data_IF_222312094707
#
_entry.id   IF_222312094707
#
_cell.length_a   1.000
_cell.length_b   1.000
_cell.length_c   1.000
_cell.angle_alpha   90.00
_cell.angle_beta   90.00
_cell.angle_gamma   90.00
#
_symmetry.space_group_name_H-M   'P 1'
#
loop_
_entity.id
_entity.type
_entity.pdbx_description
1 polymer ?
#
# COMPACT_ATOMS: atom_id res chain seq x y z
N UNK A 1 27.09 -1.54 3.85
CA UNK A 1 26.24 -1.36 3.04
C UNK A 1 25.16 -2.12 2.49
N UNK A 2 23.93 -2.66 2.73
CA UNK A 2 23.21 -3.43 1.97
C UNK A 2 23.09 -2.97 0.87
N UNK A 3 22.58 -4.25 -0.07
CA UNK A 3 22.40 -3.73 -1.64
C UNK A 3 21.13 -3.34 -1.80
N UNK A 4 20.55 -2.08 -1.04
CA UNK A 4 19.01 -2.14 -0.65
C UNK A 4 18.17 -2.39 -2.13
N UNK A 5 17.47 -3.10 -2.49
CA UNK A 5 16.57 -3.44 -3.59
C UNK A 5 15.28 -2.83 -3.73
N UNK A 6 15.41 -1.99 -4.92
CA UNK A 6 14.73 -0.92 -5.03
C UNK A 6 13.48 -1.34 -6.34
N UNK A 7 13.38 -2.63 -6.57
CA UNK A 7 12.56 -2.99 -7.22
C UNK A 7 11.40 -3.19 -6.93
N UNK A 8 10.43 -2.94 -5.97
CA UNK A 8 9.27 -3.26 -5.34
C UNK A 8 8.78 -1.67 -5.36
N UNK A 9 9.65 -0.74 -5.04
CA UNK A 9 9.23 0.75 -5.59
C UNK A 9 9.51 1.35 -6.92
N UNK A 10 9.88 0.63 -7.90
CA UNK A 10 9.78 1.22 -8.89
C UNK A 10 9.08 0.19 -10.13
N UNK A 11 8.66 -1.07 -9.32
CA UNK A 11 6.61 -1.88 -10.05
C UNK A 11 6.23 -0.66 -9.75
N UNK A 12 6.02 -0.20 -8.40
CA UNK A 12 4.97 1.09 -8.20
C UNK A 12 5.38 2.23 -9.03
N UNK A 13 6.31 2.55 -9.18
CA UNK A 13 6.73 3.73 -10.00
C UNK A 13 5.98 3.63 -11.68
N UNK A 14 6.29 2.08 -12.11
CA UNK A 14 6.01 1.42 -13.30
C UNK A 14 4.26 1.82 -13.58
N UNK A 15 4.00 1.44 -12.31
CA UNK A 15 2.40 1.68 -12.50
C UNK A 15 1.26 3.02 -12.39
N UNK A 16 2.28 3.60 -11.67
CA UNK A 16 1.82 5.28 -11.40
C UNK A 16 2.25 6.03 -12.97
N UNK A 17 3.66 5.65 -13.58
CA UNK A 17 3.61 6.10 -14.87
C UNK A 17 2.23 5.70 -15.87
N UNK A 18 1.97 4.67 -15.64
CA UNK A 18 0.65 4.02 -16.67
C UNK A 18 -0.61 4.76 -16.51
N UNK A 19 -0.83 5.24 -14.89
CA UNK A 19 -2.06 5.86 -14.73
C UNK A 19 -2.08 7.17 -14.84
N UNK A 20 -0.85 8.14 -15.49
CA UNK A 20 -0.72 9.57 -15.94
C UNK A 20 -1.48 9.30 -17.01
N UNK A 21 -1.65 8.45 -18.08
CA UNK A 21 -2.07 8.36 -19.12
C UNK A 21 -2.94 7.05 -19.63
N UNK A 22 -4.21 6.88 -18.04
CA UNK A 22 -4.91 5.95 -18.61
C UNK A 22 -5.63 6.01 -19.62
N UNK A 23 -6.08 4.77 -20.27
CA UNK A 23 -5.74 3.97 -21.69
C UNK A 23 -5.46 4.29 -23.22
N UNK A 24 -4.50 4.85 -22.43
CA UNK A 24 -3.07 4.88 -23.73
C UNK A 24 -1.97 3.90 -23.71
N UNK A 25 -1.66 3.13 -24.77
CA UNK A 25 -0.82 2.42 -24.68
C UNK A 25 0.71 3.37 -24.60
N UNK A 26 1.71 2.84 -23.44
CA UNK A 26 2.80 3.55 -23.23
C UNK A 26 3.84 2.68 -23.53
N UNK A 27 4.99 3.21 -24.55
CA UNK A 27 6.23 2.13 -24.78
C UNK A 27 6.99 1.36 -23.33
N UNK A 28 6.83 0.29 -23.26
CA UNK A 28 7.24 -0.29 -22.51
C UNK A 28 9.24 0.02 -21.81
N UNK A 29 9.73 0.07 -22.49
CA UNK A 29 11.20 0.98 -22.77
C UNK A 29 10.66 2.38 -21.91
N UNK A 30 9.68 3.18 -22.65
CA UNK A 30 9.83 4.31 -21.94
C UNK A 30 9.35 4.37 -20.54
N UNK A 31 8.30 3.61 -20.12
CA UNK A 31 8.04 3.23 -18.54
C UNK A 31 8.72 2.87 -17.93
N UNK A 32 10.06 1.51 -18.33
CA UNK A 32 10.94 1.35 -17.40
C UNK A 32 12.09 2.68 -16.98
N UNK A 33 12.27 3.06 -18.27
CA UNK A 33 13.04 4.47 -18.18
C UNK A 33 12.52 5.44 -17.08
N UNK A 34 11.47 5.64 -17.34
CA UNK A 34 10.79 6.51 -16.27
C UNK A 34 10.38 6.25 -14.93
N UNK A 35 10.37 4.68 -14.53
CA UNK A 35 10.39 4.15 -13.20
C UNK A 35 11.80 4.53 -12.49
N UNK A 36 12.59 3.90 -13.58
CA UNK A 36 14.58 4.24 -12.94
C UNK A 36 14.83 5.93 -12.86
N UNK A 37 14.35 6.24 -13.73
CA UNK A 37 14.31 7.93 -13.39
C UNK A 37 13.63 8.17 -11.57
N UNK A 38 12.29 8.01 -11.58
CA UNK A 38 11.84 7.89 -10.65
C UNK A 38 12.59 7.38 -9.22
N UNK A 39 12.92 6.45 -9.29
CA UNK A 39 13.59 5.87 -8.23
C UNK A 39 14.89 5.24 -8.95
N UNK A 40 16.29 5.73 -8.63
CA UNK A 40 17.63 5.51 -9.22
C UNK A 40 18.21 4.10 -8.94
N UNK A 41 18.84 4.12 -9.72
CA UNK A 41 19.35 2.55 -9.19
C UNK A 41 20.60 3.06 -8.37
N UNK A 42 20.94 1.86 -7.61
CA UNK A 42 21.80 2.06 -6.65
C UNK A 42 23.21 1.40 -6.89
N UNK A 43 24.24 1.64 -6.31
CA UNK A 43 25.93 1.15 -7.08
C UNK A 43 25.50 -0.04 -7.43
N UNK A 44 25.12 -1.04 -6.54
CA UNK A 44 25.09 -2.38 -7.39
C UNK A 44 23.88 -2.87 -7.80
N UNK A 45 23.30 -1.86 -8.27
CA UNK A 45 21.61 -2.16 -9.28
C UNK A 45 22.71 -1.65 -10.95
N UNK A 46 23.54 -0.80 -10.52
CA UNK A 46 24.08 -0.08 -12.02
C UNK A 46 25.27 -0.69 -12.09
N UNK A 47 25.66 -1.74 -11.64
CA UNK A 47 26.48 -2.69 -12.47
C UNK A 47 26.31 -3.51 -13.59
N UNK A 48 26.88 -3.12 -14.76
CA UNK A 48 26.53 -3.74 -16.05
C UNK A 48 26.96 -5.60 -16.00
N UNK A 49 25.78 -6.00 -16.35
CA UNK A 49 26.19 -7.46 -16.36
C UNK A 49 26.79 -7.70 -18.30
N UNK A 50 27.36 -8.96 -17.99
CA UNK A 50 27.77 -9.48 -19.52
C UNK A 50 27.00 -8.78 -20.97
N UNK A 51 25.92 -9.23 -20.64
CA UNK A 51 24.77 -8.42 -21.79
C UNK A 51 24.84 -7.14 -22.42
N UNK A 52 25.48 -6.13 -21.40
CA UNK A 52 25.46 -4.70 -21.37
C UNK A 52 24.21 -3.80 -20.95
N UNK A 53 23.42 -4.64 -20.00
CA UNK A 53 22.39 -4.07 -19.49
C UNK A 53 23.08 -4.23 -18.19
N UNK A 54 22.87 -3.20 -17.19
CA UNK A 54 22.37 -2.79 -15.71
C UNK A 54 21.77 -4.22 -15.07
N UNK A 55 22.03 -4.53 -13.96
CA UNK A 55 21.90 -5.47 -13.40
C UNK A 55 20.06 -5.13 -12.86
N UNK A 56 20.32 -4.02 -11.94
CA UNK A 56 18.69 -3.23 -11.93
C UNK A 56 17.38 -2.96 -13.00
N UNK A 57 17.92 -2.63 -14.27
CA UNK A 57 17.41 -2.51 -14.93
C UNK A 57 16.68 -4.12 -15.81
N UNK A 58 17.39 -4.98 -16.08
CA UNK A 58 17.48 -6.34 -16.23
C UNK A 58 16.16 -7.08 -15.16
N UNK A 59 16.72 -7.02 -13.88
CA UNK A 59 15.82 -7.48 -12.81
C UNK A 59 14.55 -6.97 -12.87
N UNK A 60 14.31 -5.57 -12.98
CA UNK A 60 13.06 -4.65 -13.13
C UNK A 60 12.30 -5.20 -13.95
N UNK A 61 12.62 -5.20 -15.35
CA UNK A 61 12.23 -5.61 -16.37
C UNK A 61 11.42 -6.98 -16.46
N UNK A 62 12.64 -8.49 -15.98
CA UNK A 62 11.95 -9.30 -15.37
C UNK A 62 10.54 -9.66 -14.01
N UNK A 63 11.06 -8.67 -13.28
CA UNK A 63 9.69 -8.40 -12.29
C UNK A 63 8.45 -7.85 -12.51
N UNK A 64 8.39 -6.82 -13.80
CA UNK A 64 7.31 -6.77 -14.26
C UNK A 64 6.29 -7.53 -14.54
N UNK A 65 6.78 -8.60 -14.93
CA UNK A 65 5.59 -10.14 -15.14
C UNK A 65 4.74 -10.24 -13.34
N UNK A 66 5.11 -9.79 -12.30
CA UNK A 66 3.97 -9.81 -11.26
C UNK A 66 3.05 -9.13 -11.63
N UNK A 67 3.23 -7.43 -12.55
CA UNK A 67 2.49 -6.51 -12.67
C UNK A 67 1.41 -7.21 -13.32
N UNK A 68 1.55 -8.33 -14.20
CA UNK A 68 0.54 -8.88 -15.16
C UNK A 68 -0.12 -9.63 -14.70
N UNK A 69 0.60 -10.75 -13.96
CA UNK A 69 0.23 -11.22 -12.97
C UNK A 69 -1.06 -11.46 -11.92
N UNK A 70 -0.93 -9.75 -11.19
CA UNK A 70 -1.73 -9.67 -9.96
C UNK A 70 -2.63 -8.44 -10.76
N UNK A 71 -2.72 -8.67 -12.31
CA UNK A 71 -3.89 -7.92 -13.27
C UNK A 71 -3.37 -6.67 -13.26
N UNK A 72 -2.34 -6.10 -12.50
CA UNK A 72 -2.33 -3.92 -12.64
C UNK A 72 -2.30 -3.56 -14.15
N UNK A 73 -1.40 -4.57 -14.19
CA UNK A 73 -1.49 -4.03 -16.10
C UNK A 73 -1.68 -4.97 -17.55
N UNK A 74 -1.57 -4.51 -18.33
CA UNK A 74 -1.78 -5.18 -19.67
C UNK A 74 -0.21 -5.08 -20.66
N UNK A 75 0.20 -5.68 -21.24
CA UNK A 75 1.27 -6.03 -21.77
C UNK A 75 1.18 -6.36 -23.51
N UNK A 76 1.01 -5.16 -24.31
CA UNK A 76 0.31 -5.01 -26.06
C UNK A 76 1.17 -4.91 -26.58
N UNK A 77 1.26 -5.68 -27.65
CA UNK A 77 1.97 -5.40 -29.31
C UNK A 77 2.75 -3.63 -28.85
N UNK A 78 1.72 -2.82 -28.85
CA UNK A 78 1.82 -1.11 -28.93
C UNK A 78 2.19 -0.85 -28.08
N UNK A 79 1.88 -0.75 -26.70
CA UNK A 79 2.64 -0.72 -25.19
C UNK A 79 2.00 -1.35 -24.52
N UNK A 80 2.31 -0.88 -23.16
CA UNK A 80 1.76 -1.17 -21.68
C UNK A 80 0.68 -0.34 -21.33
N UNK A 81 -0.45 -0.94 -20.41
CA UNK A 81 -1.24 0.09 -20.57
C UNK A 81 -1.95 -0.38 -19.24
N UNK A 82 -2.68 0.41 -18.14
CA UNK A 82 -3.05 0.10 -16.90
C UNK A 82 -4.47 -0.32 -16.84
N UNK A 83 -4.93 -1.18 -15.69
CA UNK A 83 -6.14 -1.99 -15.86
C UNK A 83 -6.42 -0.90 -13.88
N UNK A 84 -8.10 -0.98 -14.43
CA UNK A 84 -8.58 -0.21 -13.58
C UNK A 84 -8.18 -0.55 -11.73
N UNK A 85 -8.15 -1.71 -11.89
CA UNK A 85 -6.91 -2.37 -10.48
C UNK A 85 -5.86 -1.61 -10.36
N UNK A 86 -4.89 -1.08 -11.26
CA UNK A 86 -3.43 -0.77 -11.13
C UNK A 86 -3.42 0.56 -11.29
N UNK A 87 -4.95 1.12 -11.78
CA UNK A 87 -4.86 2.78 -11.58
C UNK A 87 -5.44 2.60 -9.93
N UNK A 88 -5.81 1.91 -9.54
CA UNK A 88 -6.33 1.95 -7.84
C UNK A 88 -5.17 1.45 -7.03
N UNK A 89 -4.15 0.68 -7.45
CA UNK A 89 -2.95 0.62 -6.87
C UNK A 89 -2.16 1.86 -6.60
N UNK A 90 -2.25 2.41 -7.96
CA UNK A 90 -1.18 3.94 -8.37
C UNK A 90 -1.65 4.89 -7.05
N UNK A 91 -2.55 5.13 -6.83
CA UNK A 91 -3.14 6.05 -6.12
C UNK A 91 -3.56 5.54 -4.78
N UNK A 92 -3.29 3.96 -4.38
CA UNK A 92 -2.77 3.66 -2.64
C UNK A 92 -1.67 4.43 -2.08
N UNK A 93 -1.97 4.62 -0.69
CA UNK A 93 -0.92 5.68 0.32
C UNK A 93 0.17 4.19 0.25
N UNK A 94 1.62 4.70 0.45
CA UNK A 94 3.03 4.18 0.77
C UNK A 94 2.42 3.60 2.04
N UNK A 95 1.96 4.14 2.92
CA UNK A 95 1.83 3.09 4.32
C UNK A 95 0.28 3.56 4.96
N UNK A 96 -0.57 2.67 5.70
CA UNK A 96 -1.66 3.36 6.12
C UNK A 96 -1.27 2.93 7.87
N UNK A 97 -1.35 3.74 8.62
CA UNK A 97 -1.58 3.38 9.53
C UNK A 97 -3.07 3.86 10.90
N UNK A 98 -3.56 2.51 11.42
CA UNK A 98 -4.82 2.86 12.48
C UNK A 98 -4.19 3.37 13.91
N UNK A 99 -4.05 4.36 13.79
CA UNK A 99 -3.87 5.28 15.39
C UNK A 99 -5.14 5.65 16.33
N UNK A 100 -4.74 5.25 16.96
CA UNK A 100 -5.96 5.40 18.64
C UNK A 100 -5.27 5.01 19.94
N UNK A 101 -6.28 4.94 20.80
CA UNK A 101 -6.31 4.73 22.03
C UNK A 101 -5.90 3.27 22.82
N UNK A 102 -5.69 2.59 21.35
CA UNK A 102 -5.27 0.93 21.90
C UNK A 102 -4.23 0.47 21.16
N UNK A 103 -3.36 1.65 21.35
CA UNK A 103 -1.98 1.48 20.30
C UNK A 103 -0.95 0.61 21.60
N UNK A 104 -1.10 0.82 22.86
CA UNK A 104 -0.50 0.15 23.96
C UNK A 104 -0.96 -1.05 23.89
N UNK A 105 -2.03 -2.06 23.67
CA UNK A 105 -2.52 -3.18 23.45
C UNK A 105 -2.32 -3.59 22.20
N UNK A 106 -1.31 -2.88 21.35
CA UNK A 106 -0.60 -3.05 20.21
C UNK A 106 0.94 -3.38 20.43
N UNK A 107 1.67 -2.72 21.38
CA UNK A 107 3.35 -1.98 21.97
C UNK A 107 3.83 -1.24 21.37
N UNK A 108 2.31 -0.25 21.26
CA UNK A 108 3.20 1.54 20.48
C UNK A 108 2.46 2.09 21.99
N UNK A 109 2.93 3.72 21.27
CA UNK A 109 2.12 4.62 22.21
C UNK A 109 0.60 4.99 21.22
N UNK A 110 -0.20 5.24 22.31
CA UNK A 110 -1.86 5.59 21.99
C UNK A 110 -1.27 7.08 20.69
N UNK A 111 -2.09 6.65 19.40
CA UNK A 111 -2.28 7.65 18.96
C UNK A 111 -0.91 8.05 18.20
N UNK A 112 0.18 7.28 17.82
CA UNK A 112 1.79 6.93 17.63
C UNK A 112 1.33 6.39 15.90
N UNK A 113 1.16 7.36 14.74
CA UNK A 113 0.81 6.99 13.81
C UNK A 113 1.95 6.04 12.99
N UNK A 114 3.19 6.43 13.45
CA UNK A 114 4.45 6.02 12.88
C UNK A 114 5.22 4.87 13.06
N UNK A 115 4.52 4.23 14.50
CA UNK A 115 5.08 2.98 14.90
C UNK A 115 4.44 1.77 14.08
N UNK A 116 5.30 0.85 13.89
CA UNK A 116 5.06 -0.24 12.76
C UNK A 116 3.88 -1.37 13.30
N UNK A 117 3.78 -0.99 14.90
CA UNK A 117 2.33 -2.49 15.77
C UNK A 117 0.90 -1.67 15.06
N UNK A 118 1.10 -0.32 14.47
CA UNK A 118 -0.59 -0.08 14.24
C UNK A 118 -0.55 0.23 12.71
N UNK A 119 0.62 0.01 11.85
CA UNK A 119 0.76 0.12 10.29
C UNK A 119 -0.42 -1.40 9.59
N UNK A 120 -1.35 -0.97 8.95
CA UNK A 120 -2.19 -2.08 8.32
C UNK A 120 -1.17 -2.54 7.11
N UNK A 121 -1.39 -3.94 6.92
CA UNK A 121 -1.03 -4.47 5.70
C UNK A 121 -1.99 -4.39 4.20
N UNK A 122 -1.51 -3.81 3.41
CA UNK A 122 -2.24 -3.55 1.39
C UNK A 122 -2.47 -5.30 0.89
N UNK A 123 -3.98 -5.21 0.91
CA UNK A 123 -4.56 -6.89 0.50
C UNK A 123 -4.95 -6.47 -0.98
N UNK A 124 -4.15 -6.99 -1.78
CA UNK A 124 -4.24 -6.89 -3.03
C UNK A 124 -5.42 -7.59 -3.54
N UNK A 125 -5.98 -8.67 -2.84
CA UNK A 125 -7.75 -9.02 -3.51
C UNK A 125 -8.15 -8.31 -3.05
N UNK A 126 -8.58 -7.66 -1.65
CA UNK A 126 -9.38 -6.87 -1.71
C UNK A 126 -9.15 -5.87 -1.65
N UNK A 127 -8.13 -5.62 -2.30
CA UNK A 127 -7.69 -4.13 -2.47
C UNK A 127 -7.81 -2.59 -1.07
N UNK A 128 -7.57 -3.11 0.04
CA UNK A 128 -8.19 -2.84 1.01
C UNK A 128 -6.28 -2.49 2.25
N UNK A 129 -6.49 -2.28 3.24
CA UNK A 129 -5.75 -2.26 4.02
C UNK A 129 -6.19 -2.70 5.31
N UNK A 130 -5.74 -3.33 5.78
CA UNK A 130 -5.98 -4.63 7.16
C UNK A 130 -5.20 -4.45 7.97
N UNK A 131 -5.54 -4.60 9.26
CA UNK A 131 -5.31 -4.75 10.64
C UNK A 131 -5.99 -5.71 11.36
N UNK A 132 -5.99 -6.87 12.09
CA UNK A 132 -6.22 -7.85 12.76
C UNK A 132 -5.59 -7.82 14.25
N UNK A 133 -6.65 -7.61 15.37
CA UNK A 133 -6.14 -7.04 17.07
C UNK A 133 -7.03 -7.96 17.50
N UNK A 134 -6.07 -8.55 18.75
CA UNK A 134 -7.00 -8.85 19.87
C UNK A 134 -7.13 -7.93 21.04
N UNK A 135 -8.33 -7.15 21.07
CA UNK A 135 -8.33 -6.24 22.06
C UNK A 135 -9.75 -6.60 22.99
N UNK A 136 -9.79 -6.15 24.38
CA UNK A 136 -10.15 -6.28 25.11
C UNK A 136 -11.24 -5.41 25.49
N UNK A 137 -12.55 -6.16 26.16
CA UNK A 137 -14.01 -5.15 26.75
C UNK A 137 -13.50 -4.07 26.55
N UNK A 138 -14.33 -3.03 25.39
CA UNK A 138 -14.06 -1.49 26.16
C UNK A 138 -14.61 -0.74 24.80
N UNK A 139 -14.31 0.87 24.80
CA UNK A 139 -14.49 1.55 24.13
C UNK A 139 -13.34 2.50 23.47
N UNK A 140 -13.19 2.47 22.08
CA UNK A 140 -11.73 2.25 21.57
C UNK A 140 -12.23 3.34 20.35
N UNK A 141 -11.51 5.07 20.17
CA UNK A 141 -10.82 5.64 19.57
C UNK A 141 -10.09 5.52 18.83
N UNK A 142 -9.97 5.62 17.45
CA UNK A 142 -9.19 6.06 15.90
C UNK A 142 -9.32 6.87 15.12
N UNK A 143 -8.47 6.91 14.32
CA UNK A 143 -8.38 7.49 12.33
C UNK A 143 -7.23 6.93 11.90
N UNK A 144 -7.85 6.87 10.74
CA UNK A 144 -6.24 6.42 9.69
C UNK A 144 -5.32 7.25 9.23
N UNK A 145 -3.99 7.10 9.54
CA UNK A 145 -3.35 7.99 9.11
C UNK A 145 -2.88 7.93 7.90
N UNK A 146 -1.79 8.32 7.20
CA UNK A 146 -1.35 8.24 5.79
C UNK A 146 0.09 8.58 5.92
N UNK A 147 0.67 7.36 5.55
CA UNK A 147 2.56 7.64 5.13
C UNK A 147 3.01 7.96 6.30
N UNK A 148 2.43 7.26 7.58
CA UNK A 148 3.22 7.15 9.06
C UNK A 148 3.60 8.62 9.75
N UNK A 149 2.18 9.30 9.22
CA UNK A 149 2.33 10.95 9.81
C UNK A 149 0.68 11.28 9.48
N UNK A 150 0.69 12.50 10.50
CA UNK A 150 -0.39 12.94 10.90
C UNK A 150 -0.86 13.67 9.55
N UNK A 151 -0.39 14.23 8.40
CA UNK A 151 -0.51 15.16 7.47
C UNK A 151 -1.31 14.69 6.40
N UNK A 152 -1.55 13.57 6.54
CA UNK A 152 -3.15 13.02 5.62
C UNK A 152 -3.73 12.20 6.55
N UNK A 153 -5.00 12.76 6.79
CA UNK A 153 -5.52 11.92 7.98
C UNK A 153 -7.54 11.51 8.10
N UNK A 154 -7.96 10.65 7.85
CA UNK A 154 -8.97 10.03 7.79
C UNK A 154 -10.11 9.62 9.39
N UNK A 155 -10.92 10.63 9.66
CA UNK A 155 -11.84 10.25 10.75
C UNK A 155 -13.04 9.35 10.13
N UNK A 156 -14.13 9.43 10.89
CA UNK A 156 -15.07 8.87 10.84
C UNK A 156 -16.03 9.13 9.81
N UNK A 157 -16.98 8.22 8.93
CA UNK A 157 -17.12 8.22 7.60
C UNK A 157 -15.96 8.89 6.27
N UNK A 158 -14.50 8.77 6.58
CA UNK A 158 -13.46 8.79 5.39
C UNK A 158 -13.48 10.26 5.51
N UNK A 159 -14.09 11.64 6.64
CA UNK A 159 -13.84 12.72 6.75
C UNK A 159 -12.50 13.16 6.80
N UNK A 160 -11.51 13.90 5.80
CA UNK A 160 -10.03 14.57 5.94
C UNK A 160 -10.16 15.16 7.48
N UNK A 161 -9.49 14.81 8.11
CA UNK A 161 -9.19 15.97 9.63
C UNK A 161 -10.47 15.56 10.18
N UNK A 162 -11.10 14.70 9.97
CA UNK A 162 -12.75 14.57 10.68
C UNK A 162 -12.93 14.27 12.31
N UNK A 163 -14.08 13.76 12.71
CA UNK A 163 -13.97 13.52 14.29
C UNK A 163 -13.23 11.71 14.57
N UNK A 164 -13.32 11.53 15.16
CA UNK A 164 -12.66 10.28 15.47
C UNK A 164 -13.88 9.01 15.17
N UNK A 165 -13.29 7.80 14.76
CA UNK A 165 -14.21 6.21 15.11
C UNK A 165 -14.30 6.25 16.23
N UNK A 166 -15.61 5.72 16.50
CA UNK A 166 -15.54 4.82 18.11
C UNK A 166 -16.30 3.44 17.64
N UNK A 167 -15.56 2.59 18.34
CA UNK A 167 -15.67 1.06 18.50
C UNK A 167 -15.84 0.85 19.54
N UNK A 168 -17.16 0.03 19.83
CA UNK A 168 -17.74 -0.31 21.33
C UNK A 168 -17.78 -2.21 20.71
N UNK A 169 -16.84 -2.63 21.81
CA UNK A 169 -15.84 -4.00 21.26
C UNK A 169 -16.23 -4.73 22.69
N UNK A 170 -16.61 -6.01 22.31
CA UNK A 170 -17.27 -6.87 23.90
C UNK A 170 -15.82 -7.61 24.19
N UNK A 171 -15.04 -7.22 23.32
CA UNK A 171 -14.01 -8.29 23.70
C UNK A 171 -13.55 -9.66 22.33
N UNK A 172 -12.07 -9.56 21.99
CA UNK A 172 -12.08 -10.71 20.99
C UNK A 172 -11.20 -9.91 20.04
N UNK A 173 -11.34 -11.04 19.10
CA UNK A 173 -10.73 -10.42 17.66
C UNK A 173 -11.27 -9.48 16.97
N UNK A 174 -10.99 -8.29 16.42
CA UNK A 174 -11.29 -7.63 15.43
C UNK A 174 -10.63 -7.29 14.08
N UNK A 175 -10.65 -6.96 12.90
CA UNK A 175 -10.44 -6.68 12.07
C UNK A 175 -10.90 -5.37 11.18
N UNK A 176 -10.07 -4.56 11.00
CA UNK A 176 -10.30 -3.24 10.49
C UNK A 176 -9.65 -3.28 9.02
N UNK A 177 -10.56 -2.73 8.29
CA UNK A 177 -10.29 -2.70 7.27
C UNK A 177 -10.53 -1.38 6.34
N UNK A 178 -9.29 -1.05 6.04
CA UNK A 178 -9.84 0.98 5.18
C UNK A 178 -9.56 0.77 3.42
N UNK A 179 -10.30 1.23 3.26
CA UNK A 179 -10.54 1.59 1.94
C UNK A 179 -10.22 3.07 1.18
N UNK A 180 -8.99 2.92 0.57
CA UNK A 180 -8.63 4.33 0.59
C UNK A 180 -9.56 5.07 -0.48
N UNK A 181 -10.36 4.30 -1.26
CA UNK A 181 -11.47 4.90 -2.51
C UNK A 181 -12.78 5.66 -1.33
N UNK A 182 -13.24 5.59 -0.53
CA UNK A 182 -14.00 5.88 0.55
C UNK A 182 -13.39 6.41 1.56
N UNK A 183 -12.43 6.43 1.72
CA UNK A 183 -11.26 7.09 2.95
C UNK A 183 -11.76 6.32 4.12
N UNK A 184 -12.64 5.41 4.20
CA UNK A 184 -13.32 5.10 5.31
C UNK A 184 -13.24 3.54 5.97
N UNK A 185 -13.46 3.23 7.11
CA UNK A 185 -13.01 2.03 7.61
C UNK A 185 -14.21 1.22 8.18
N UNK A 186 -14.22 -0.40 7.52
CA UNK A 186 -15.09 -1.06 7.67
C UNK A 186 -14.61 -2.06 9.09
N UNK A 187 -15.03 -2.41 9.75
CA UNK A 187 -15.07 -3.32 11.24
C UNK A 187 -15.37 -4.53 11.11
N UNK A 188 -15.16 -5.83 11.30
CA UNK A 188 -15.28 -6.95 11.39
C UNK A 188 -15.06 -7.78 12.54
N UNK A 189 -16.17 -8.11 13.75
CA UNK A 189 -16.00 -8.63 14.57
C UNK A 189 -16.26 -10.08 14.68
N UNK A 190 -14.90 -10.93 14.97
CA UNK A 190 -15.35 -11.90 14.55
C UNK A 190 -15.90 -12.72 16.21
N UNK A 191 -17.11 -13.19 16.35
CA UNK A 191 -17.82 -13.26 16.93
C UNK A 191 -17.32 -14.82 17.96
N UNK A 192 -16.53 -14.68 18.95
CA UNK A 192 -16.62 -16.04 20.20
C UNK A 192 -17.28 -17.21 20.22
N UNK A 193 -18.48 -17.26 19.59
CA UNK A 193 -19.97 -18.17 19.65
C UNK A 193 -19.23 -19.39 18.91
N UNK A 194 -18.72 -20.32 19.59
CA UNK A 194 -18.54 -21.72 19.74
C UNK A 194 -19.35 -22.00 21.29
N UNK A 195 -20.77 -22.02 21.10
CA UNK A 195 -21.25 -22.75 22.67
C UNK A 195 -20.99 -24.50 21.95
#
# INVERSE_FOLDING_TARGET
MSAQDNTAARLKAIVQILAEEPGSPVKGADVLAGAVARVPLSAWESEVLSGGIARGVKRLSAATATLVKEGLILKGRTGWTITEEGSRYAAAPGAVALAGNFGHRLGAEDWAPAADQVQMAYSPVSQSWELTAQLPAGTYEYKVAIDRSWEENYGAFGVSNGANHILQHDGGVVTFRYDHRSKDVEVTVLDGALV
#
